data_IF_459523590896
#
_entry.id   IF_459523590896
#
_cell.length_a   1.000
_cell.length_b   1.000
_cell.length_c   1.000
_cell.angle_alpha   90.00
_cell.angle_beta   90.00
_cell.angle_gamma   90.00
#
_symmetry.space_group_name_H-M   'P 1'
#
loop_
_entity.id
_entity.type
_entity.pdbx_description
1 polymer ?
#
# COMPACT_ATOMS: atom_id res chain seq x y z
N UNK A 1 -4.03 18.43 8.42
CA UNK A 1 -4.51 19.56 6.83
C UNK A 1 -4.96 18.44 5.93
N UNK A 2 -5.91 18.61 5.31
CA UNK A 2 -6.79 17.70 4.32
C UNK A 2 -5.98 17.16 3.60
N UNK A 3 -4.37 17.38 2.68
CA UNK A 3 -3.72 17.11 1.93
C UNK A 3 -3.03 15.57 2.69
N UNK A 4 -2.81 15.79 4.09
CA UNK A 4 -2.09 14.34 4.38
C UNK A 4 -2.97 13.66 4.19
N UNK A 5 -4.42 13.79 5.06
CA UNK A 5 -5.81 12.76 5.10
C UNK A 5 -5.84 12.35 3.51
N UNK A 6 -5.95 12.94 2.23
CA UNK A 6 -5.82 13.01 1.43
C UNK A 6 -5.08 11.36 1.23
N UNK A 7 -3.73 11.79 1.50
CA UNK A 7 -2.61 10.34 1.25
C UNK A 7 -3.06 9.52 2.06
N UNK A 8 -3.74 9.07 3.47
CA UNK A 8 -3.93 8.06 4.06
C UNK A 8 -5.28 7.44 3.71
N UNK A 9 -5.89 8.05 2.87
CA UNK A 9 -7.17 7.62 2.43
C UNK A 9 -6.79 6.27 1.39
N UNK A 10 -5.95 7.31 0.30
CA UNK A 10 -5.48 6.60 -0.99
C UNK A 10 -4.83 5.56 -0.59
N UNK A 11 -3.84 5.75 0.50
CA UNK A 11 -3.10 4.22 0.99
C UNK A 11 -3.59 3.01 1.62
N UNK A 12 -5.08 3.36 2.12
CA UNK A 12 -6.11 2.52 2.71
C UNK A 12 -6.72 1.67 1.70
N UNK A 13 -7.13 2.60 0.43
CA UNK A 13 -7.69 2.22 -0.80
C UNK A 13 -6.40 1.18 -1.54
N UNK A 14 -5.37 1.62 -1.66
CA UNK A 14 -4.05 0.67 -2.23
C UNK A 14 -4.24 -0.09 -1.78
N UNK A 15 -4.34 -0.53 0.06
CA UNK A 15 -3.99 -1.92 0.98
C UNK A 15 -5.37 -2.65 0.37
N UNK A 16 -6.38 -2.12 0.14
CA UNK A 16 -8.04 -3.14 -0.21
C UNK A 16 -7.61 -3.27 -1.61
N UNK A 17 -6.95 -2.93 -2.62
CA UNK A 17 -6.60 -2.98 -3.91
C UNK A 17 -5.65 -4.35 -3.66
N UNK A 18 -4.68 -4.22 -2.96
CA UNK A 18 -3.74 -5.55 -2.94
C UNK A 18 -4.58 -6.53 -2.13
N UNK A 19 -5.09 -6.10 -1.31
CA UNK A 19 -5.79 -7.57 -0.44
C UNK A 19 -6.42 -8.13 -1.73
N UNK A 20 -7.34 -7.43 -2.41
CA UNK A 20 -7.90 -8.48 -3.71
C UNK A 20 -7.54 -9.35 -4.75
N UNK A 21 -6.15 -8.17 -5.07
CA UNK A 21 -5.29 -9.22 -6.01
C UNK A 21 -4.80 -10.40 -5.37
N UNK A 22 -4.44 -10.09 -4.13
CA UNK A 22 -3.41 -11.35 -2.98
C UNK A 22 -4.47 -12.29 -3.31
N UNK A 23 -6.15 -12.47 -3.08
CA UNK A 23 -7.31 -13.27 -3.16
C UNK A 23 -6.74 -14.37 -4.32
N UNK A 24 -6.53 -13.62 -5.91
CA UNK A 24 -5.89 -14.24 -7.09
C UNK A 24 -4.97 -15.22 -6.86
N UNK A 25 -4.46 -14.77 -6.13
CA UNK A 25 -2.79 -15.70 -6.00
C UNK A 25 -3.36 -16.68 -4.73
N UNK A 26 -3.83 -17.25 -4.55
CA UNK A 26 -4.60 -18.32 -3.06
C UNK A 26 -3.82 -19.85 -3.88
N UNK A 27 -3.62 -19.98 -4.85
CA UNK A 27 -2.59 -21.41 -5.48
C UNK A 27 -1.52 -21.48 -5.09
N UNK A 28 -1.16 -19.84 -4.67
CA UNK A 28 0.86 -20.24 -4.76
C UNK A 28 0.41 -19.16 -3.14
N UNK A 29 0.59 -19.62 -1.84
CA UNK A 29 0.90 -19.09 -1.10
C UNK A 29 1.80 -18.25 -0.43
N UNK A 30 3.06 -19.21 -0.72
CA UNK A 30 4.42 -18.28 -0.45
C UNK A 30 4.74 -17.14 -1.34
N UNK A 31 4.29 -17.40 -2.57
CA UNK A 31 4.09 -16.19 -3.04
C UNK A 31 3.14 -15.59 -3.31
N UNK A 32 2.36 -15.54 -2.73
CA UNK A 32 1.08 -14.78 -2.33
C UNK A 32 1.63 -13.97 -1.19
N UNK A 33 2.30 -14.19 -0.58
CA UNK A 33 2.36 -13.91 1.19
C UNK A 33 3.99 -12.85 0.73
N UNK A 34 4.43 -13.19 0.05
CA UNK A 34 6.02 -12.41 -0.47
C UNK A 34 5.50 -11.27 -1.57
N UNK A 35 4.55 -11.68 -1.85
CA UNK A 35 4.62 -10.23 -2.88
C UNK A 35 3.45 -9.63 -2.21
N UNK A 36 2.19 -9.58 -1.03
CA UNK A 36 1.76 -8.85 -0.29
C UNK A 36 3.06 -8.40 0.95
N UNK A 37 3.94 -8.92 1.08
CA UNK A 37 4.79 -8.17 2.27
C UNK A 37 5.75 -6.93 1.30
N UNK A 38 6.16 -7.32 -0.24
CA UNK A 38 6.81 -6.67 -0.60
C UNK A 38 6.52 -5.47 -1.22
N UNK A 39 4.81 -5.51 -1.42
CA UNK A 39 4.12 -4.37 -1.68
C UNK A 39 3.49 -3.77 -0.50
N UNK A 40 3.35 -3.98 0.24
CA UNK A 40 3.26 -3.56 1.28
C UNK A 40 4.31 -2.80 2.30
N UNK A 41 5.47 -3.09 2.03
CA UNK A 41 6.64 -2.17 2.19
C UNK A 41 6.40 -1.21 1.46
N UNK A 42 6.36 -1.45 0.39
CA UNK A 42 6.53 -0.33 -0.89
C UNK A 42 5.30 0.88 -0.99
N UNK A 43 4.51 0.59 -0.49
CA UNK A 43 3.04 1.56 -0.22
C UNK A 43 3.55 2.38 1.13
N UNK A 44 4.24 2.00 2.31
CA UNK A 44 4.42 2.56 2.63
C UNK A 44 5.89 3.16 3.15
N UNK A 45 6.84 3.24 2.02
CA UNK A 45 8.07 4.03 2.11
C UNK A 45 7.68 5.18 0.83
N UNK A 46 6.23 4.94 -0.02
CA UNK A 46 5.87 5.97 -1.06
C UNK A 46 4.93 6.97 -0.77
N UNK A 47 4.49 6.19 0.94
CA UNK A 47 3.51 7.22 1.85
C UNK A 47 4.26 8.26 2.27
N UNK A 48 5.25 7.39 2.88
CA UNK A 48 6.70 8.34 3.96
C UNK A 48 7.03 9.81 2.75
N UNK A 49 7.34 9.03 1.69
CA UNK A 49 8.22 10.08 0.82
C UNK A 49 6.68 11.02 0.29
N UNK A 50 5.49 11.07 0.11
CA UNK A 50 4.92 11.64 -0.29
C UNK A 50 4.03 12.90 0.54
N UNK A 51 4.63 12.36 2.04
CA UNK A 51 3.41 13.35 3.30
C UNK A 51 4.75 14.15 3.36
N UNK A 52 6.18 13.72 2.73
CA UNK A 52 7.54 14.72 3.05
C UNK A 52 7.61 15.72 2.56
N UNK A 53 6.84 15.59 1.05
CA UNK A 53 6.81 16.54 0.20
C UNK A 53 5.56 17.39 0.11
N UNK A 54 4.53 17.22 0.84
CA UNK A 54 3.58 17.74 1.15
C UNK A 54 3.76 18.50 2.33
N UNK A 55 5.06 18.60 3.16
CA UNK A 55 5.24 18.90 4.53
C UNK A 55 6.72 20.08 3.91
N UNK A 56 7.19 20.06 2.96
CA UNK A 56 8.08 20.70 2.53
C UNK A 56 7.92 21.95 1.69
#
# INVERSE_FOLDING_TARGET
>A
EPSLKCVDLVVSELCNVVRVCTEKMCRYPRLRDETERIIATYIRQKEQMCKEQLIM
#
